data_IF_210091534561
#
_entry.id   IF_210091534561
#
_cell.length_a   1.000
_cell.length_b   1.000
_cell.length_c   1.000
_cell.angle_alpha   90.00
_cell.angle_beta   90.00
_cell.angle_gamma   90.00
#
_symmetry.space_group_name_H-M   'P 1'
#
loop_
_entity.id
_entity.type
_entity.pdbx_description
1 polymer ?
#
# COMPACT_ATOMS: atom_id res chain seq x y z
N UNK A 1 -17.50 10.89 -27.62
CA UNK A 1 -16.75 10.80 -27.08
C UNK A 1 -16.49 12.13 -26.18
N UNK A 2 -16.55 12.34 -25.06
CA UNK A 2 -16.25 13.23 -23.93
C UNK A 2 -14.94 13.57 -23.46
N UNK A 3 -14.45 14.54 -23.67
CA UNK A 3 -13.12 14.74 -23.60
C UNK A 3 -12.62 14.98 -22.04
N UNK A 4 -13.72 14.48 -21.32
CA UNK A 4 -13.69 13.96 -19.54
C UNK A 4 -13.28 13.21 -18.81
N UNK A 5 -13.30 11.99 -19.40
CA UNK A 5 -13.17 10.93 -19.11
C UNK A 5 -11.71 10.50 -19.70
N UNK A 6 -11.43 11.19 -20.83
CA UNK A 6 -9.94 10.63 -20.85
C UNK A 6 -9.28 11.63 -20.36
N UNK A 7 -9.55 12.84 -19.85
CA UNK A 7 -8.50 13.58 -18.84
C UNK A 7 -8.34 12.49 -17.99
N UNK A 8 -9.51 12.09 -16.69
CA UNK A 8 -9.35 11.29 -15.78
C UNK A 8 -8.39 10.16 -15.82
N UNK A 9 -8.99 9.79 -16.95
CA UNK A 9 -8.38 8.23 -17.43
C UNK A 9 -6.74 8.85 -17.30
N UNK A 10 -5.96 9.67 -18.03
CA UNK A 10 -4.99 10.24 -18.33
C UNK A 10 -4.20 10.34 -16.74
N UNK A 11 -4.85 10.79 -16.07
CA UNK A 11 -4.57 11.55 -14.10
C UNK A 11 -4.28 10.06 -13.96
N UNK A 12 -5.35 8.89 -13.86
CA UNK A 12 -4.55 6.97 -14.16
C UNK A 12 -3.58 6.75 -14.05
N UNK A 13 -3.47 7.11 -15.45
CA UNK A 13 -2.35 6.70 -16.46
C UNK A 13 -0.61 7.31 -15.80
N UNK A 14 -0.60 8.83 -15.54
CA UNK A 14 0.35 9.23 -15.27
C UNK A 14 0.59 9.08 -13.26
N UNK A 15 -0.40 8.96 -12.84
CA UNK A 15 -0.38 9.18 -11.38
C UNK A 15 -0.29 8.04 -10.55
N UNK A 16 -1.12 7.20 -11.04
CA UNK A 16 -1.31 5.59 -10.66
C UNK A 16 -0.72 4.72 -10.99
N UNK A 17 -0.81 4.36 -12.55
CA UNK A 17 -0.71 2.89 -13.22
C UNK A 17 0.59 3.19 -14.03
N UNK A 18 1.27 4.32 -13.57
CA UNK A 18 2.66 4.68 -14.74
C UNK A 18 3.75 3.14 -14.62
N UNK A 19 3.51 2.17 -13.51
CA UNK A 19 4.19 1.49 -13.65
C UNK A 19 4.01 0.11 -14.85
N UNK A 20 2.73 0.40 -15.71
CA UNK A 20 2.47 -0.12 -17.16
C UNK A 20 4.12 -0.87 -17.73
N UNK A 21 4.00 -1.77 -18.19
CA UNK A 21 5.00 -2.43 -19.16
C UNK A 21 6.12 -3.11 -18.72
N UNK A 22 6.36 -2.67 -17.30
CA UNK A 22 7.47 -2.93 -16.38
C UNK A 22 7.05 -4.56 -15.98
N UNK A 23 6.02 -5.01 -16.24
CA UNK A 23 5.34 -6.60 -14.91
C UNK A 23 4.92 -7.38 -16.21
N UNK A 24 5.44 -8.30 -16.09
CA UNK A 24 5.32 -9.67 -16.61
C UNK A 24 4.02 -10.08 -16.20
N UNK A 25 3.16 -10.46 -17.92
CA UNK A 25 1.54 -10.39 -17.71
C UNK A 25 0.91 -9.26 -17.97
N UNK A 26 1.17 -7.83 -17.71
CA UNK A 26 0.53 -6.71 -17.71
C UNK A 26 -0.62 -6.42 -19.31
N UNK A 27 -1.90 -6.67 -18.42
CA UNK A 27 -3.23 -6.33 -19.85
C UNK A 27 -3.56 -4.96 -19.91
N UNK A 28 -3.08 -4.17 -19.22
CA UNK A 28 -3.78 -2.90 -19.57
C UNK A 28 -3.83 -2.57 -20.76
N UNK A 29 -2.63 -2.11 -21.54
CA UNK A 29 -3.04 -1.74 -23.06
C UNK A 29 -4.12 -2.39 -24.16
N UNK A 30 -4.03 -3.95 -23.30
CA UNK A 30 -4.82 -4.90 -24.86
C UNK A 30 -6.30 -4.84 -23.99
N UNK A 31 -6.75 -4.18 -23.26
CA UNK A 31 -8.15 -4.23 -22.09
C UNK A 31 -8.06 -3.80 -21.14
N UNK A 32 -7.84 -3.20 -20.21
CA UNK A 32 -7.57 -2.63 -18.80
C UNK A 32 -7.68 -1.22 -19.02
N UNK A 33 -7.40 -0.31 -20.10
CA UNK A 33 -7.37 0.72 -20.33
C UNK A 33 -8.99 0.59 -20.51
N UNK A 34 -9.64 0.07 -21.46
CA UNK A 34 -10.87 0.44 -21.96
C UNK A 34 -11.74 -0.08 -20.85
N UNK A 35 -11.71 -0.94 -20.21
CA UNK A 35 -12.05 -1.29 -18.92
C UNK A 35 -12.40 -0.57 -17.90
N UNK A 36 -11.10 0.49 -17.76
CA UNK A 36 -10.72 1.51 -17.13
C UNK A 36 -12.03 2.55 -17.54
N UNK A 37 -11.92 2.70 -18.63
CA UNK A 37 -12.57 4.05 -19.24
C UNK A 37 -14.14 3.87 -18.86
N UNK A 38 -14.36 2.22 -19.66
CA UNK A 38 -15.94 2.08 -19.25
C UNK A 38 -16.41 2.42 -18.03
N UNK A 39 -15.55 1.97 -16.88
CA UNK A 39 -16.01 1.92 -15.13
C UNK A 39 -16.21 3.12 -14.56
N UNK A 40 -14.95 4.60 -15.97
CA UNK A 40 -15.37 6.13 -15.35
C UNK A 40 -16.71 6.06 -15.89
N UNK A 41 -16.66 5.81 -17.41
CA UNK A 41 -18.22 6.27 -17.99
C UNK A 41 -19.73 5.83 -17.26
N UNK A 42 -19.40 4.66 -16.70
CA UNK A 42 -20.63 4.87 -16.00
C UNK A 42 -21.22 5.33 -14.71
N UNK A 43 -19.79 6.11 -13.92
CA UNK A 43 -20.50 6.90 -13.03
C UNK A 43 -20.40 8.50 -13.90
N UNK A 44 -19.60 8.94 -15.16
CA UNK A 44 -19.91 10.22 -15.19
C UNK A 44 -21.41 10.40 -16.09
N UNK A 45 -21.69 9.34 -16.53
CA UNK A 45 -23.30 9.09 -17.12
C UNK A 45 -24.23 9.59 -16.55
N UNK A 46 -23.94 8.37 -15.05
CA UNK A 46 -24.74 8.79 -13.68
C UNK A 46 -25.12 9.72 -12.62
N UNK A 47 -23.54 10.62 -13.47
CA UNK A 47 -23.69 12.16 -12.28
C UNK A 47 -23.20 11.45 -10.68
N UNK A 48 -22.76 10.58 -10.98
CA UNK A 48 -22.28 10.01 -9.51
C UNK A 48 -20.32 10.00 -9.08
N UNK A 49 -20.27 10.88 -8.27
CA UNK A 49 -18.57 10.49 -7.60
C UNK A 49 -17.81 9.67 -8.13
N UNK A 50 -16.80 8.91 -8.95
CA UNK A 50 -15.81 8.35 -9.19
C UNK A 50 -15.39 7.12 -7.84
N UNK A 51 -15.88 6.25 -7.35
CA UNK A 51 -15.37 5.95 -6.13
C UNK A 51 -14.32 4.79 -6.25
N UNK A 52 -13.43 5.21 -5.68
CA UNK A 52 -12.29 4.39 -6.02
C UNK A 52 -12.34 3.36 -4.24
N UNK A 53 -11.18 1.73 -4.68
CA UNK A 53 -11.15 1.19 -3.66
C UNK A 53 -9.98 0.62 -3.45
N UNK A 54 -9.15 0.84 -2.13
CA UNK A 54 -7.86 0.69 -2.31
C UNK A 54 -8.09 -0.07 -0.55
N UNK A 55 -7.72 -1.79 -0.50
CA UNK A 55 -7.23 -2.41 0.70
C UNK A 55 -5.48 -2.52 0.83
N UNK A 56 -5.20 -1.62 1.86
CA UNK A 56 -4.26 -0.94 1.86
C UNK A 56 -3.93 -0.89 3.71
N UNK A 57 -2.64 -0.22 3.80
CA UNK A 57 -2.44 0.58 5.53
C UNK A 57 -2.59 -0.66 6.21
N UNK A 58 -2.06 -2.03 6.51
CA UNK A 58 -2.40 -2.62 6.96
C UNK A 58 -2.27 -2.17 8.69
N UNK A 59 -0.94 -2.34 8.78
CA UNK A 59 0.33 -1.77 10.13
C UNK A 59 1.38 -2.27 9.49
N UNK A 60 2.66 -1.20 10.32
CA UNK A 60 4.18 -1.13 9.81
C UNK A 60 4.61 -2.81 10.05
N UNK A 61 5.49 -3.55 9.49
CA UNK A 61 6.31 -4.81 9.05
C UNK A 61 6.60 -4.94 10.42
N UNK A 62 6.54 -6.04 11.07
CA UNK A 62 7.38 -6.84 12.16
C UNK A 62 8.74 -6.97 12.15
N UNK A 63 9.39 -6.78 11.12
CA UNK A 63 10.78 -6.49 10.86
C UNK A 63 11.19 -5.12 10.87
N UNK A 64 12.17 -5.29 12.23
CA UNK A 64 12.75 -4.20 12.29
C UNK A 64 14.40 -3.56 11.31
N UNK A 65 14.34 -4.48 10.91
CA UNK A 65 15.18 -3.99 9.31
C UNK A 65 14.54 -3.45 8.45
N UNK A 66 13.28 -3.73 8.22
CA UNK A 66 12.62 -2.68 7.60
C UNK A 66 11.93 -1.23 7.87
N UNK A 67 11.50 -1.18 8.90
CA UNK A 67 10.62 0.27 9.18
C UNK A 67 11.87 0.46 10.68
N UNK A 68 11.10 1.96 10.76
CA UNK A 68 12.19 2.51 12.25
C UNK A 68 10.92 2.39 13.56
N UNK A 69 10.11 1.74 13.50
CA UNK A 69 8.73 1.66 14.38
C UNK A 69 7.85 0.85 14.03
N UNK A 70 7.09 0.89 14.91
CA UNK A 70 5.69 -0.17 15.10
C UNK A 70 4.44 1.48 14.36
N UNK A 71 4.58 2.41 14.62
CA UNK A 71 3.89 3.32 14.25
C UNK A 71 3.81 4.18 12.86
N UNK A 72 2.90 4.91 12.23
CA UNK A 72 2.88 5.28 11.10
C UNK A 72 4.47 6.69 10.96
N UNK A 73 4.59 6.51 10.08
CA UNK A 73 6.00 7.60 9.70
C UNK A 73 5.36 8.55 8.95
N UNK A 74 6.15 9.26 8.04
CA UNK A 74 5.56 10.32 6.84
C UNK A 74 5.87 9.57 6.18
N UNK A 75 6.23 8.53 5.88
CA UNK A 75 6.08 7.37 4.62
C UNK A 75 4.56 7.03 4.46
N UNK A 76 4.09 6.97 5.54
CA UNK A 76 2.17 7.16 4.88
C UNK A 76 1.66 7.80 5.13
N UNK A 77 2.22 9.20 6.12
CA UNK A 77 1.42 10.31 5.60
C UNK A 77 1.33 10.93 4.14
N UNK A 78 3.11 10.81 3.54
CA UNK A 78 2.97 11.50 1.71
C UNK A 78 2.05 10.42 0.56
N UNK A 79 2.26 8.87 1.39
CA UNK A 79 1.27 8.48 0.67
C UNK A 79 -0.56 8.79 0.89
N UNK A 80 -0.80 8.80 1.60
CA UNK A 80 -2.28 9.55 2.34
C UNK A 80 -2.70 10.92 1.39
N UNK A 81 -1.68 11.78 1.25
CA UNK A 81 -1.63 13.20 0.85
C UNK A 81 -1.51 13.15 -0.78
N UNK A 82 -1.11 12.22 -1.48
CA UNK A 82 -0.21 12.06 -2.55
C UNK A 82 -2.01 11.23 -3.05
N UNK A 83 -2.08 10.25 -2.60
CA UNK A 83 -3.46 10.04 -2.76
C UNK A 83 -5.02 10.96 -2.55
N UNK A 84 -5.07 11.42 -1.56
CA UNK A 84 -6.16 12.48 -1.24
C UNK A 84 -5.99 13.82 -3.16
N UNK A 85 -4.43 14.30 -3.14
CA UNK A 85 -4.11 14.96 -4.44
C UNK A 85 -4.76 14.43 -5.61
N UNK A 86 -4.65 13.16 -5.75
CA UNK A 86 -5.21 12.71 -7.08
C UNK A 86 -6.81 13.02 -6.83
N UNK A 87 -7.45 12.68 -6.18
CA UNK A 87 -8.61 13.06 -6.32
C UNK A 87 -9.43 14.12 -5.98
N UNK A 88 -8.64 14.94 -5.13
CA UNK A 88 -8.84 16.73 -5.67
C UNK A 88 -8.31 17.18 -7.11
N UNK A 89 -7.36 16.75 -8.41
CA UNK A 89 -7.10 16.47 -9.08
C UNK A 89 -8.19 16.39 -10.34
N UNK A 90 -8.47 15.34 -9.85
CA UNK A 90 -10.16 14.74 -10.62
C UNK A 90 -11.05 15.70 -10.25
N UNK A 91 -11.36 16.04 -9.01
CA UNK A 91 -12.89 17.15 -8.43
C UNK A 91 -12.37 18.21 -9.32
N UNK A 92 -11.35 18.65 -9.30
CA UNK A 92 -11.38 19.74 -10.42
C UNK A 92 -12.06 19.71 -11.31
N UNK A 93 -11.96 18.77 -12.20
CA UNK A 93 -12.06 18.65 -13.27
C UNK A 93 -13.71 17.82 -13.92
N UNK A 94 -13.82 17.49 -12.69
CA UNK A 94 -15.29 16.82 -12.66
C UNK A 94 -16.13 16.94 -11.42
N UNK A 95 -17.29 17.57 -11.58
CA UNK A 95 -18.24 18.62 -10.55
C UNK A 95 -18.45 17.12 -9.45
N UNK A 96 -18.64 15.89 -9.99
CA UNK A 96 -19.20 15.21 -8.59
C UNK A 96 -18.32 14.45 -8.21
N UNK A 97 -17.20 14.80 -8.93
CA UNK A 97 -15.57 14.40 -8.04
C UNK A 97 -15.54 12.57 -8.13
N UNK A 98 -14.46 12.50 -7.56
CA UNK A 98 -13.57 11.54 -6.56
C UNK A 98 -13.51 10.98 -5.34
N UNK A 99 -13.96 9.56 -4.52
CA UNK A 99 -13.72 9.64 -3.35
C UNK A 99 -12.72 7.99 -3.38
N UNK A 100 -11.88 7.86 -2.17
CA UNK A 100 -11.48 6.95 -2.41
C UNK A 100 -11.96 6.38 -0.65
N UNK A 101 -11.82 4.98 -0.78
CA UNK A 101 -11.84 4.16 0.53
C UNK A 101 -11.09 3.44 0.62
N UNK A 102 -10.44 3.91 1.57
CA UNK A 102 -8.84 3.09 1.94
C UNK A 102 -9.73 2.14 2.81
N UNK A 103 -9.13 0.78 2.64
CA UNK A 103 -9.86 -0.52 3.52
C UNK A 103 -8.64 -0.86 3.61
N UNK A 104 -8.23 -0.75 5.62
CA UNK A 104 -7.41 -1.39 6.38
C UNK A 104 -7.64 -3.42 6.70
N UNK A 105 -6.75 -3.63 5.58
CA UNK A 105 -6.71 -5.24 5.72
C UNK A 105 -6.20 -5.87 7.01
N UNK A 106 -5.40 -4.70 7.81
CA UNK A 106 -4.57 -5.19 9.18
C UNK A 106 -5.19 -6.21 9.80
N UNK A 107 -6.54 -5.85 10.25
CA UNK A 107 -7.54 -6.77 11.06
C UNK A 107 -7.31 -8.41 10.58
N UNK A 108 -7.06 -8.28 8.80
CA UNK A 108 -6.91 -9.85 8.31
C UNK A 108 -6.25 -10.33 8.19
N UNK A 109 -4.84 -10.04 8.55
CA UNK A 109 -3.76 -10.88 8.77
C UNK A 109 -3.23 -10.44 9.59
N UNK A 110 -3.47 -9.56 10.99
CA UNK A 110 -2.47 -9.35 11.93
C UNK A 110 -1.67 -10.40 12.85
N UNK A 111 -2.91 -11.52 13.09
CA UNK A 111 -2.59 -12.63 13.85
C UNK A 111 -1.69 -13.53 13.21
N UNK A 112 -2.08 -13.34 11.83
CA UNK A 112 -0.81 -14.17 11.09
C UNK A 112 0.65 -14.13 11.30
N UNK A 113 0.47 -12.60 10.76
CA UNK A 113 1.96 -11.93 10.60
C UNK A 113 2.70 -11.49 12.24
N UNK A 114 2.13 -11.85 13.24
CA UNK A 114 2.70 -11.88 14.60
C UNK A 114 2.45 -10.19 15.46
N UNK A 115 1.44 -9.52 14.58
CA UNK A 115 1.07 -8.30 15.22
C UNK A 115 -0.26 -7.90 15.69
N UNK A 116 0.44 -7.54 17.05
CA UNK A 116 -0.81 -7.09 18.67
C UNK A 116 -1.74 -6.28 17.48
N UNK A 117 -3.13 -6.63 18.18
CA UNK A 117 -4.63 -6.04 17.66
C UNK A 117 -4.45 -4.42 18.49
N UNK A 118 -3.49 -4.21 19.42
CA UNK A 118 -3.04 -2.55 19.82
C UNK A 118 -2.12 -2.01 19.17
N UNK A 119 -1.27 -3.09 18.32
CA UNK A 119 -0.33 -2.38 17.47
C UNK A 119 -1.40 -1.89 16.18
N UNK A 120 -1.76 -2.56 15.46
CA UNK A 120 -2.55 -2.64 14.63
C UNK A 120 -3.57 -1.55 14.64
N UNK A 121 -4.74 -1.61 15.71
CA UNK A 121 -5.34 -0.55 15.94
C UNK A 121 -4.51 0.72 16.38
N UNK A 122 -3.60 0.98 17.01
CA UNK A 122 -2.65 2.25 16.98
C UNK A 122 -2.38 3.11 15.80
N UNK A 123 -1.71 2.14 14.71
CA UNK A 123 -1.41 2.12 13.76
C UNK A 123 -2.43 2.74 12.92
N UNK A 124 -3.62 2.47 12.57
CA UNK A 124 -4.90 2.72 11.71
C UNK A 124 -5.34 4.13 12.52
N UNK A 125 -5.29 4.35 14.09
CA UNK A 125 -6.10 5.32 14.10
C UNK A 125 -5.37 6.59 14.24
N UNK A 126 -3.70 6.53 13.94
CA UNK A 126 -3.00 7.44 14.04
C UNK A 126 -3.24 7.76 12.56
N UNK A 127 -3.40 6.78 11.51
CA UNK A 127 -3.94 7.13 10.01
C UNK A 127 -4.89 8.36 9.89
N UNK A 128 -5.33 7.71 10.20
CA UNK A 128 -7.19 8.58 10.44
C UNK A 128 -7.05 10.10 11.00
N UNK A 129 -6.19 10.07 12.22
CA UNK A 129 -5.50 11.03 12.72
C UNK A 129 -5.21 11.90 11.70
N UNK A 130 -4.36 11.39 11.10
CA UNK A 130 -3.17 12.37 10.12
C UNK A 130 -3.83 12.52 8.62
N UNK A 131 -5.10 11.80 8.24
CA UNK A 131 -5.81 11.87 7.12
C UNK A 131 -7.14 12.91 7.86
N UNK A 132 -7.43 13.40 8.72
CA UNK A 132 -8.76 14.17 9.16
C UNK A 132 -9.23 15.09 8.87
N UNK A 133 -8.03 16.25 7.56
CA UNK A 133 -8.13 16.93 7.10
C UNK A 133 -8.46 16.62 5.16
N UNK A 134 -8.22 15.41 4.98
CA UNK A 134 -8.19 14.76 4.03
C UNK A 134 -9.57 14.55 3.10
N UNK A 135 -10.32 15.60 2.78
CA UNK A 135 -11.77 14.88 2.46
C UNK A 135 -12.18 14.22 1.71
N UNK A 136 -11.29 13.30 0.91
CA UNK A 136 -11.70 12.65 -0.16
C UNK A 136 -11.00 11.25 0.42
N UNK A 137 -10.44 10.78 1.42
CA UNK A 137 -10.15 9.42 1.95
C UNK A 137 -10.95 8.91 2.98
N UNK A 138 -11.94 7.93 2.95
CA UNK A 138 -12.79 7.11 3.89
C UNK A 138 -12.20 6.09 3.95
N UNK A 139 -12.46 5.38 5.63
CA UNK A 139 -11.69 4.39 5.97
C UNK A 139 -12.70 3.63 6.41
N UNK A 140 -12.41 2.55 6.16
CA UNK A 140 -13.07 0.94 6.46
C UNK A 140 -12.19 -0.02 6.57
N UNK A 141 -12.87 -1.20 7.24
CA UNK A 141 -11.90 -2.80 7.70
C UNK A 141 -13.31 -3.79 8.25
N UNK A 142 -12.24 -4.57 8.10
CA UNK A 142 -12.82 -5.85 8.32
C UNK A 142 -14.52 -5.98 9.75
N UNK A 143 -13.76 -5.15 10.64
CA UNK A 143 -14.70 -5.27 11.73
C UNK A 143 -15.80 -4.70 11.62
N UNK A 144 -16.00 -4.04 10.53
CA UNK A 144 -17.53 -3.09 9.85
C UNK A 144 -18.79 -4.27 9.33
N UNK A 145 -18.20 -5.18 9.16
CA UNK A 145 -18.68 -6.49 8.45
C UNK A 145 -18.49 -7.75 9.25
N UNK A 146 -17.38 -8.49 10.17
CA UNK A 146 -17.70 -9.67 11.16
C UNK A 146 -18.30 -9.41 12.53
N UNK A 147 -17.95 -8.10 12.92
CA UNK A 147 -17.67 -7.45 14.41
C UNK A 147 -16.14 -7.88 14.50
N UNK A 148 -15.56 -7.47 15.84
CA UNK A 148 -14.22 -7.56 16.12
C UNK A 148 -14.30 -9.19 16.27
N UNK A 149 -12.91 -9.32 15.75
CA UNK A 149 -12.66 -10.83 15.85
C UNK A 149 -10.98 -10.71 15.08
N UNK A 150 -11.15 -12.08 14.15
CA UNK A 150 -9.79 -11.89 13.45
C UNK A 150 -10.03 -12.44 11.61
N UNK A 151 -9.02 -12.66 11.04
CA UNK A 151 -9.59 -13.21 10.19
C UNK A 151 -10.21 -14.69 9.46
N UNK A 152 -10.89 -15.34 10.48
CA UNK A 152 -11.26 -16.39 10.27
C UNK A 152 -12.63 -16.17 10.41
N UNK A 153 -13.12 -14.80 10.98
CA UNK A 153 -14.31 -14.64 11.01
C UNK A 153 -14.67 -14.05 9.50
N UNK A 154 -13.96 -13.59 8.53
CA UNK A 154 -13.88 -13.25 7.36
C UNK A 154 -14.27 -14.46 6.90
N UNK A 155 -13.14 -15.11 6.94
CA UNK A 155 -13.24 -16.85 6.10
C UNK A 155 -14.69 -17.69 6.35
N UNK A 156 -15.33 -17.89 7.69
CA UNK A 156 -16.32 -17.98 7.98
C UNK A 156 -16.93 -16.88 7.21
N UNK A 157 -17.54 -15.98 7.22
CA UNK A 157 -18.65 -15.15 6.22
C UNK A 157 -18.54 -14.85 5.07
N UNK A 158 -17.69 -14.89 4.35
CA UNK A 158 -17.03 -14.81 3.04
C UNK A 158 -16.37 -15.80 2.50
N UNK A 159 -15.81 -16.79 3.39
CA UNK A 159 -14.76 -17.67 2.18
C UNK A 159 -15.95 -18.69 1.68
N UNK A 160 -15.11 -19.50 0.47
CA UNK A 160 -15.82 -20.28 -0.01
C UNK A 160 -15.65 -21.55 0.00
N UNK A 161 -16.28 -23.02 0.79
CA UNK A 161 -16.57 -24.24 0.92
C UNK A 161 -15.67 -24.45 0.03
N UNK A 162 -15.32 -23.71 -1.41
CA UNK A 162 -14.81 -24.86 -2.54
C UNK A 162 -13.43 -24.29 -2.76
N UNK A 163 -13.03 -23.43 -1.99
CA UNK A 163 -11.35 -22.78 -1.76
C UNK A 163 -10.16 -23.93 -1.44
N UNK A 164 -10.41 -25.26 -2.77
CA UNK A 164 -9.11 -25.92 -2.43
C UNK A 164 -7.47 -25.61 -2.98
N UNK A 165 -7.01 -25.24 -2.23
CA UNK A 165 -5.73 -24.70 -2.19
C UNK A 165 -5.07 -25.18 -3.31
N UNK A 166 -4.49 -26.64 -3.74
CA UNK A 166 -4.34 -27.68 -4.34
C UNK A 166 -4.91 -27.34 -5.65
N UNK A 167 -6.15 -27.34 -6.01
CA UNK A 167 -6.98 -26.86 -7.16
C UNK A 167 -6.00 -25.67 -7.67
N UNK A 168 -6.20 -24.69 -6.75
CA UNK A 168 -6.35 -23.19 -7.18
C UNK A 168 -4.37 -23.36 -7.44
N UNK A 169 -3.54 -23.86 -6.81
CA UNK A 169 -2.21 -24.02 -7.92
C UNK A 169 -2.08 -24.57 -8.93
N UNK A 170 -3.35 -25.19 -9.28
CA UNK A 170 -3.27 -25.77 -10.70
C UNK A 170 -4.10 -24.94 -11.59
N UNK A 171 -4.58 -24.38 -11.28
CA UNK A 171 -5.89 -23.26 -12.15
C UNK A 171 -4.68 -22.18 -12.94
N UNK A 172 -3.48 -21.99 -12.13
CA UNK A 172 -2.84 -21.21 -13.69
C UNK A 172 -1.74 -21.77 -13.55
N UNK A 173 -0.85 -21.24 -14.94
CA UNK A 173 0.82 -21.79 -14.20
C UNK A 173 1.29 -19.84 -13.29
N UNK A 174 0.86 -19.02 -13.68
CA UNK A 174 1.65 -18.50 -12.49
C UNK A 174 1.43 -18.42 -11.24
N UNK A 175 0.25 -18.95 -10.32
CA UNK A 175 -0.27 -19.02 -9.26
C UNK A 175 0.82 -20.03 -8.49
N UNK A 176 1.87 -21.04 -8.73
CA UNK A 176 3.03 -21.56 -8.03
C UNK A 176 4.12 -20.66 -7.56
N UNK A 177 4.02 -19.60 -8.80
CA UNK A 177 5.32 -18.77 -8.69
C UNK A 177 4.84 -17.54 -7.61
N UNK A 178 3.19 -17.31 -7.46
CA UNK A 178 2.72 -16.45 -6.90
C UNK A 178 3.15 -16.36 -4.94
N UNK A 179 2.29 -18.00 -4.71
CA UNK A 179 2.99 -18.58 -3.97
C UNK A 179 4.17 -18.12 -3.41
N UNK A 180 4.77 -19.16 -3.76
CA UNK A 180 6.47 -19.28 -3.52
C UNK A 180 7.10 -17.61 -3.24
N UNK A 181 6.56 -16.52 -3.63
CA UNK A 181 7.22 -14.88 -3.50
C UNK A 181 6.25 -14.88 -2.25
N UNK A 182 4.92 -15.28 -1.76
CA UNK A 182 4.43 -14.75 -0.56
C UNK A 182 4.93 -15.37 0.36
N UNK A 183 5.62 -17.17 0.34
CA UNK A 183 5.89 -17.84 1.60
C UNK A 183 7.49 -16.76 1.57
N UNK A 184 8.54 -16.57 0.35
CA UNK A 184 9.68 -15.71 0.70
C UNK A 184 9.46 -14.50 1.04
N UNK A 185 8.43 -13.65 0.80
CA UNK A 185 8.29 -12.44 1.25
C UNK A 185 8.03 -12.60 3.12
N UNK A 186 7.29 -13.59 3.45
CA UNK A 186 7.09 -13.73 4.99
C UNK A 186 8.50 -14.73 5.19
N UNK A 187 9.18 -15.13 4.42
CA UNK A 187 10.55 -15.63 5.60
C UNK A 187 11.63 -14.89 5.67
N UNK A 188 11.13 -13.35 4.91
CA UNK A 188 12.41 -12.42 5.21
C UNK A 188 11.09 -11.22 6.44
N UNK A 189 9.88 -11.41 6.28
CA UNK A 189 9.28 -10.37 7.10
C UNK A 189 9.03 -10.56 8.42
N UNK A 190 9.50 -12.47 8.78
CA UNK A 190 8.97 -13.07 9.95
C UNK A 190 9.80 -13.73 10.15
N UNK A 191 11.42 -14.02 9.53
CA UNK A 191 12.53 -14.74 9.92
C UNK A 191 13.58 -14.15 11.30
N UNK A 192 13.16 -13.03 11.54
CA UNK A 192 13.85 -12.62 12.56
C UNK A 192 13.43 -12.54 13.65
N UNK A 193 11.82 -13.04 13.96
CA UNK A 193 11.11 -12.70 15.14
C UNK A 193 12.33 -13.98 15.93
N UNK A 194 11.86 -13.18 17.39
CA UNK A 194 12.41 -14.51 18.05
C UNK A 194 12.03 -15.67 18.65
N UNK A 195 10.80 -16.13 18.62
CA UNK A 195 10.13 -17.21 18.49
C UNK A 195 10.47 -17.91 17.09
N UNK A 196 10.92 -17.62 16.26
CA UNK A 196 11.30 -18.41 14.92
C UNK A 196 12.91 -18.33 15.06
N UNK A 197 13.76 -18.06 15.34
CA UNK A 197 15.20 -17.98 15.53
C UNK A 197 15.49 -19.15 16.12
N UNK A 198 14.93 -20.43 16.47
CA UNK A 198 15.43 -21.25 17.34
C UNK A 198 14.74 -22.77 16.40
N UNK A 199 13.84 -22.39 15.41
CA UNK A 199 13.79 -23.08 14.21
C UNK A 199 14.71 -23.48 12.82
N UNK A 200 14.91 -24.68 12.87
CA UNK A 200 15.81 -25.62 11.61
C UNK A 200 15.15 -24.15 10.51
N UNK A 201 16.01 -24.35 9.46
CA UNK A 201 15.73 -23.57 8.33
C UNK A 201 14.19 -24.40 7.48
N UNK A 202 14.11 -25.90 8.09
CA UNK A 202 13.17 -26.80 7.48
C UNK A 202 11.84 -26.46 8.33
N UNK A 203 12.02 -26.52 9.37
CA UNK A 203 11.14 -26.00 9.91
C UNK A 203 10.21 -24.50 9.83
N UNK A 204 11.04 -23.88 9.51
CA UNK A 204 10.77 -22.04 9.47
C UNK A 204 10.24 -22.23 8.16
N UNK A 205 10.78 -22.67 6.60
CA UNK A 205 9.95 -23.14 5.69
C UNK A 205 8.66 -23.58 5.87
N UNK A 206 8.01 -24.52 6.46
CA UNK A 206 7.27 -25.35 6.62
C UNK A 206 5.95 -24.53 7.06
N UNK A 207 6.40 -23.42 8.16
CA UNK A 207 5.55 -22.64 8.83
C UNK A 207 5.77 -21.66 7.65
N UNK A 208 6.02 -21.03 7.56
CA UNK A 208 6.13 -19.98 6.34
C UNK A 208 4.88 -20.10 5.22
N UNK A 209 5.07 -21.43 4.72
CA UNK A 209 3.92 -22.29 3.70
C UNK A 209 2.88 -21.93 4.13
N UNK A 210 2.44 -22.47 5.87
CA UNK A 210 1.40 -22.78 6.32
C UNK A 210 0.80 -21.53 6.52
N UNK A 211 1.42 -20.30 6.93
CA UNK A 211 1.16 -18.92 6.90
C UNK A 211 0.54 -17.78 5.59
N UNK A 212 1.38 -18.18 4.46
CA UNK A 212 0.86 -18.26 3.02
C UNK A 212 -0.33 -18.62 2.57
N UNK A 213 -0.49 -19.93 2.32
CA UNK A 213 -1.90 -20.45 2.55
C UNK A 213 -2.49 -20.03 3.49
N UNK A 214 -2.87 -19.78 4.83
CA UNK A 214 -4.11 -19.07 5.32
C UNK A 214 -4.06 -17.71 4.86
N UNK A 215 -3.09 -16.83 4.42
CA UNK A 215 -3.25 -15.64 3.86
C UNK A 215 -3.69 -15.91 2.29
N UNK A 216 -3.64 -16.63 1.67
CA UNK A 216 -4.35 -16.80 0.28
C UNK A 216 -5.95 -16.64 0.73
N UNK A 217 -6.38 -17.77 1.74
CA UNK A 217 -7.63 -18.18 2.14
C UNK A 217 -8.27 -16.90 2.45
N UNK A 218 -7.53 -16.16 3.39
CA UNK A 218 -8.16 -14.91 3.72
C UNK A 218 -8.53 -13.62 2.82
N UNK A 219 -7.39 -13.76 1.95
CA UNK A 219 -7.71 -13.00 0.78
C UNK A 219 -8.52 -13.70 0.00
N UNK A 220 -8.54 -14.28 -0.41
CA UNK A 220 -10.09 -14.62 -1.25
C UNK A 220 -11.18 -14.53 -0.54
N UNK A 221 -11.59 -14.73 0.43
CA UNK A 221 -12.53 -14.27 1.55
C UNK A 221 -12.91 -12.79 1.44
N UNK A 222 -11.53 -11.74 1.41
CA UNK A 222 -11.63 -10.31 1.22
C UNK A 222 -11.77 -10.19 0.18
N UNK A 223 -11.61 -11.10 -1.38
CA UNK A 223 -11.90 -10.22 -2.35
C UNK A 223 -13.79 -10.79 -2.55
N UNK A 224 -13.74 -11.36 -2.00
CA UNK A 224 -15.53 -11.71 -1.80
C UNK A 224 -16.33 -10.63 -1.31
N UNK A 225 -15.97 -10.35 0.17
CA UNK A 225 -16.50 -9.41 1.10
C UNK A 225 -16.52 -8.28 0.00
N UNK A 226 -15.35 -7.81 -0.37
CA UNK A 226 -15.29 -6.60 -1.54
C UNK A 226 -16.26 -6.35 -2.56
N UNK A 227 -16.29 -7.62 -3.17
CA UNK A 227 -16.83 -7.89 -4.61
C UNK A 227 -18.83 -7.55 -4.41
N UNK A 228 -19.00 -7.99 -3.24
CA UNK A 228 -20.27 -7.90 -2.71
C UNK A 228 -20.64 -6.56 -1.84
N UNK A 229 -19.97 -5.62 -1.21
CA UNK A 229 -19.57 -4.56 -0.60
C UNK A 229 -19.67 -3.13 -1.47
N UNK A 230 -19.01 -3.56 -2.43
CA UNK A 230 -18.15 -2.14 -3.31
C UNK A 230 -17.97 -2.59 -5.01
N UNK A 231 -19.46 -3.77 -5.38
CA UNK A 231 -19.03 -4.21 -6.60
C UNK A 231 -18.68 -2.85 -7.77
N UNK A 232 -19.36 -1.34 -7.71
CA UNK A 232 -18.81 -0.91 -8.68
C UNK A 232 -17.58 0.15 -8.53
N UNK A 233 -16.69 -0.43 -7.46
CA UNK A 233 -15.86 0.86 -7.11
C UNK A 233 -14.64 0.49 -7.98
N UNK A 234 -13.76 1.49 -8.36
CA UNK A 234 -12.63 0.81 -8.97
C UNK A 234 -11.50 0.40 -8.14
N UNK A 235 -11.65 -0.65 -8.33
CA UNK A 235 -10.56 -1.10 -7.44
C UNK A 235 -9.08 -1.49 -7.45
N UNK A 236 -8.83 -0.36 -6.63
CA UNK A 236 -6.86 -0.67 -5.98
C UNK A 236 -6.25 -1.41 -6.01
N UNK A 237 -5.07 -1.71 -5.95
CA UNK A 237 -4.27 -2.52 -5.87
C UNK A 237 -2.58 -2.17 -5.49
N UNK A 238 -2.01 -2.68 -4.02
CA UNK A 238 -0.64 -2.53 -4.12
C UNK A 238 -0.06 -3.69 -3.94
N UNK A 239 -0.63 -4.66 -4.81
CA UNK A 239 0.37 -6.00 -5.45
C UNK A 239 0.12 -5.89 -6.79
N UNK A 240 1.26 -6.66 -7.50
CA UNK A 240 0.68 -6.63 -8.99
C UNK A 240 -0.34 -7.85 -9.38
N UNK A 241 -0.46 -6.96 -10.35
CA UNK A 241 -2.07 -7.42 -11.38
C UNK A 241 -1.69 -7.63 -12.49
N UNK A 242 -2.46 -8.38 -13.14
CA UNK A 242 -2.75 -8.08 -14.97
C UNK A 242 -3.02 -6.57 -15.18
N UNK A 243 -4.21 -5.72 -14.59
CA UNK A 243 -4.35 -4.61 -14.89
C UNK A 243 -5.43 -4.72 -15.86
N UNK A 244 -6.76 -5.51 -15.91
CA UNK A 244 -7.13 -6.14 -17.26
C UNK A 244 -8.94 -5.56 -16.59
N UNK A 245 -9.00 -5.02 -16.10
CA UNK A 245 -10.03 -4.47 -15.56
C UNK A 245 -10.58 -4.43 -13.97
N UNK A 246 -10.49 -5.65 -13.59
CA UNK A 246 -10.83 -6.33 -12.34
C UNK A 246 -10.13 -5.45 -11.05
N UNK A 247 -9.03 -5.29 -11.38
CA UNK A 247 -8.00 -5.05 -10.01
C UNK A 247 -6.72 -4.36 -11.14
N UNK A 248 -6.30 -2.70 -10.18
CA UNK A 248 -5.56 -1.95 -11.36
C UNK A 248 -4.57 -1.44 -9.62
N UNK A 249 -3.25 -2.04 -10.40
CA UNK A 249 -1.86 -2.14 -9.58
C UNK A 249 -1.90 -0.72 -9.55
N UNK A 250 -1.73 0.12 -8.67
CA UNK A 250 -1.19 1.59 -8.11
C UNK A 250 0.48 1.48 -7.52
N UNK A 251 0.77 2.69 -7.39
CA UNK A 251 1.79 2.84 -6.74
C UNK A 251 1.63 4.48 -5.92
N UNK A 252 2.32 4.62 -4.75
CA UNK A 252 1.83 5.58 -3.45
C UNK A 252 2.80 7.03 -4.17
N UNK A 253 3.65 6.95 -4.98
CA UNK A 253 4.27 7.92 -5.68
C UNK A 253 5.75 7.55 -6.65
N UNK A 254 5.91 9.11 -7.25
CA UNK A 254 6.07 8.54 -8.48
C UNK A 254 7.46 8.40 -8.73
N UNK A 255 8.12 8.32 -7.48
CA UNK A 255 10.00 7.90 -7.36
C UNK A 255 9.89 7.20 -6.69
N UNK A 256 9.18 6.20 -5.49
CA UNK A 256 8.93 4.73 -5.09
C UNK A 256 9.64 3.48 -5.68
N UNK A 257 11.02 3.58 -5.53
CA UNK A 257 11.94 3.00 -6.27
C UNK A 257 11.90 1.31 -6.69
N UNK A 258 12.05 1.01 -8.07
CA UNK A 258 11.41 -0.70 -8.18
C UNK A 258 12.59 -0.84 -7.68
N UNK A 259 12.45 -2.45 -7.21
CA UNK A 259 13.41 -3.22 -6.71
C UNK A 259 12.84 -4.51 -8.01
N UNK A 260 14.01 -4.32 -9.13
CA UNK A 260 13.72 -5.81 -10.35
C UNK A 260 14.52 -6.87 -9.28
N UNK A 261 13.91 -7.71 -8.63
CA UNK A 261 14.55 -9.12 -8.32
C UNK A 261 14.23 -10.15 -9.10
N UNK A 262 15.11 -10.70 -9.91
CA UNK A 262 14.48 -11.69 -11.20
C UNK A 262 13.57 -11.59 -11.69
N UNK A 263 13.32 -10.95 -12.55
CA UNK A 263 12.20 -10.41 -13.12
C UNK A 263 10.98 -10.12 -13.29
N UNK A 264 10.44 -10.39 -11.65
CA UNK A 264 9.54 -9.30 -10.96
C UNK A 264 10.08 -7.95 -10.32
N UNK A 265 9.03 -6.68 -10.46
CA UNK A 265 8.98 -5.68 -9.84
C UNK A 265 8.14 -5.75 -8.14
N UNK A 266 9.07 -5.38 -7.40
CA UNK A 266 8.25 -5.43 -6.17
C UNK A 266 8.13 -3.75 -5.46
N UNK A 267 6.58 -3.66 -5.61
CA UNK A 267 6.33 -1.65 -5.45
C UNK A 267 6.79 -2.42 -3.29
N UNK A 268 7.30 -0.96 -3.53
CA UNK A 268 7.74 -0.34 -2.26
C UNK A 268 6.44 0.02 -1.25
N UNK A 269 6.00 -0.29 -0.19
CA UNK A 269 5.01 0.14 0.40
C UNK A 269 5.57 0.89 1.81
N UNK A 270 4.95 2.18 2.31
CA UNK A 270 5.31 2.60 3.36
C UNK A 270 5.60 2.10 4.48
N UNK A 271 4.62 1.04 5.09
CA UNK A 271 4.45 0.16 5.96
C UNK A 271 5.45 -1.04 5.86
N UNK A 272 6.29 -1.18 4.83
CA UNK A 272 7.51 -2.25 4.90
C UNK A 272 9.16 -1.73 4.54
N UNK A 273 8.78 0.21 4.41
CA UNK A 273 9.67 0.85 4.46
C UNK A 273 9.97 2.01 5.20
N UNK A 274 11.32 2.83 5.02
CA UNK A 274 11.09 4.48 5.56
C UNK A 274 11.26 5.06 4.55
N UNK A 275 10.39 6.45 4.54
CA UNK A 275 10.90 7.50 3.86
C UNK A 275 11.90 8.25 3.58
N UNK A 276 12.65 8.36 2.87
CA UNK A 276 14.13 9.28 2.54
C UNK A 276 13.74 10.22 1.50
N UNK A 277 14.37 11.73 2.06
CA UNK A 277 13.87 12.86 0.92
C UNK A 277 15.63 13.29 0.92
N UNK A 278 15.58 13.33 -0.61
CA UNK A 278 16.94 13.77 -0.72
C UNK A 278 17.44 15.49 -0.76
N UNK A 279 18.31 16.02 -0.89
CA UNK A 279 18.76 17.67 -1.05
C UNK A 279 17.55 18.23 -1.92
N UNK A 280 17.23 17.51 -3.38
CA UNK A 280 16.17 18.02 -3.97
C UNK A 280 15.06 18.09 -3.98
N UNK A 281 14.50 17.76 -2.81
CA UNK A 281 13.26 17.03 -2.39
C UNK A 281 12.78 15.71 -3.08
N UNK A 282 13.14 15.02 -3.91
CA UNK A 282 12.60 13.94 -4.28
C UNK A 282 13.09 13.00 -3.11
N UNK A 283 11.69 12.47 -3.04
CA UNK A 283 11.33 10.88 -2.44
C UNK A 283 11.36 9.94 -2.25
N UNK A 284 11.94 9.01 -1.75
CA UNK A 284 12.11 7.36 -1.81
C UNK A 284 11.91 6.66 -0.58
N UNK A 285 11.69 5.42 -1.00
CA UNK A 285 10.96 4.68 0.08
C UNK A 285 12.16 3.30 0.04
N UNK A 286 13.43 3.19 1.42
CA UNK A 286 13.65 1.91 0.76
C UNK A 286 13.68 1.08 2.38
N UNK A 287 13.64 -0.25 2.61
CA UNK A 287 14.52 -0.66 3.73
C UNK A 287 15.13 -0.04 4.98
N UNK A 288 14.70 0.27 5.81
CA UNK A 288 15.53 0.60 7.58
C UNK A 288 17.28 0.16 7.06
N UNK A 289 17.38 -1.11 6.89
CA UNK A 289 18.67 -1.75 6.82
C UNK A 289 19.76 -1.33 6.20
N UNK A 290 18.85 -0.68 4.84
CA UNK A 290 20.01 -0.18 3.84
C UNK A 290 20.45 1.40 4.41
N UNK A 291 19.76 2.21 5.08
CA UNK A 291 20.27 3.67 5.26
C UNK A 291 22.04 3.34 6.32
N UNK A 292 22.27 4.11 5.55
CA UNK A 292 23.91 4.26 5.83
C UNK A 292 23.84 5.83 6.67
N UNK A 293 23.49 5.55 8.36
CA UNK A 293 23.28 6.68 9.30
C UNK A 293 24.32 7.33 9.60
N UNK A 294 25.80 6.74 9.33
CA UNK A 294 26.94 7.45 9.95
C UNK A 294 27.82 8.48 8.95
N UNK A 295 26.87 8.59 7.30
CA UNK A 295 27.81 9.66 6.38
C UNK A 295 26.50 10.08 5.57
N UNK A 296 25.43 9.52 4.88
CA UNK A 296 24.51 9.82 4.29
C UNK A 296 23.18 9.74 4.52
N UNK A 297 22.56 9.46 5.53
CA UNK A 297 20.98 9.31 6.05
C UNK A 297 21.06 10.01 7.31
N UNK A 298 20.58 11.17 7.27
CA UNK A 298 20.39 12.16 8.37
C UNK A 298 18.60 11.73 9.43
N UNK A 299 18.58 11.15 10.38
CA UNK A 299 17.29 10.88 10.95
C UNK A 299 16.56 11.95 11.68
N UNK A 300 15.52 12.40 10.85
CA UNK A 300 14.84 13.70 11.26
C UNK A 300 13.51 13.11 12.65
N UNK A 301 13.44 13.70 13.95
CA UNK A 301 12.44 13.11 15.01
C UNK A 301 11.73 13.98 15.05
N UNK A 302 9.84 13.18 15.41
CA UNK A 302 9.20 14.00 15.22
C UNK A 302 8.46 13.92 17.15
N UNK A 303 8.61 14.29 18.06
CA UNK A 303 8.24 13.94 19.34
C UNK A 303 9.06 12.72 20.13
N UNK A 304 10.04 13.25 19.45
CA UNK A 304 11.67 11.96 20.01
C UNK A 304 11.55 10.43 19.10
N UNK A 305 10.06 10.50 17.99
CA UNK A 305 10.12 9.26 17.58
C UNK A 305 10.77 9.66 16.00
N UNK A 306 11.35 8.43 15.39
CA UNK A 306 12.07 8.56 14.11
C UNK A 306 10.74 8.95 12.58
N UNK A 307 10.92 9.93 11.87
CA UNK A 307 9.67 10.22 11.63
C UNK A 307 10.30 10.11 9.56
N UNK A 308 11.22 10.42 9.47
CA UNK A 308 12.07 10.31 7.96
C UNK A 308 13.38 10.63 8.01
N UNK A 309 13.54 10.01 7.16
CA UNK A 309 15.51 10.51 6.58
C UNK A 309 15.51 11.89 5.49
N UNK A 310 16.76 12.38 5.90
CA UNK A 310 17.62 13.23 5.02
C UNK A 310 18.59 12.61 4.06
N UNK A 311 18.59 12.60 2.91
CA UNK A 311 20.10 12.03 2.17
C UNK A 311 20.38 13.16 1.78
N UNK A 312 22.16 13.02 2.43
CA UNK A 312 23.23 13.99 2.07
C UNK A 312 23.90 13.62 0.78
N UNK A 313 24.29 14.37 0.14
CA UNK A 313 25.08 14.03 -0.81
C UNK A 313 27.02 13.87 -0.08
N UNK A 314 27.42 12.85 -0.65
CA UNK A 314 28.56 12.06 -0.11
C UNK A 314 29.64 13.32 0.15
N UNK A 315 30.24 14.38 -0.74
CA UNK A 315 31.33 14.90 -0.65
C UNK A 315 31.31 16.32 -0.67
N UNK A 316 29.91 17.33 -0.46
CA UNK A 316 29.82 18.38 -0.59
C UNK A 316 29.22 19.40 0.78
N UNK A 317 28.59 18.63 1.85
CA UNK A 317 27.71 19.47 2.53
C UNK A 317 28.54 20.06 3.84
N UNK A 318 29.07 21.33 3.87
CA UNK A 318 29.38 22.43 4.56
C UNK A 318 28.81 22.41 6.03
N UNK A 319 27.20 22.97 5.22
CA UNK A 319 26.12 23.10 6.60
C UNK A 319 24.76 22.86 5.76
N UNK A 320 23.40 22.25 6.40
CA UNK A 320 22.23 22.27 6.04
C UNK A 320 21.44 23.10 6.57
N UNK A 321 20.79 24.01 5.71
CA UNK A 321 19.73 24.91 6.87
C UNK A 321 18.56 23.93 5.99
N UNK A 322 16.94 23.65 6.80
CA UNK A 322 15.64 23.02 6.48
C UNK A 322 14.95 23.81 7.05
N UNK A 323 13.84 24.20 6.29
CA UNK A 323 12.41 24.99 6.77
C UNK A 323 11.53 23.49 6.99
N UNK A 324 11.70 23.49 8.63
CA UNK A 324 10.07 22.42 8.71
C UNK A 324 9.29 22.94 8.88
N UNK A 325 8.17 23.24 7.86
CA UNK A 325 6.69 23.75 7.76
C UNK A 325 5.32 22.45 8.50
N UNK A 326 5.68 22.88 9.74
CA UNK A 326 4.63 22.47 10.35
C UNK A 326 3.23 23.12 10.43
N UNK A 327 2.53 22.51 9.23
CA UNK A 327 1.23 23.14 8.88
C UNK A 327 0.47 22.29 10.04
N UNK A 328 -0.16 22.69 11.35
CA UNK A 328 -0.85 22.36 12.23
C UNK A 328 -2.40 23.30 11.46
N UNK A 329 -2.88 22.84 10.46
CA UNK A 329 -4.01 22.95 9.98
C UNK A 329 -4.66 21.85 10.27
N UNK A 330 -6.04 22.36 11.64
CA UNK A 330 -6.86 21.40 12.56
C UNK A 330 -6.46 20.02 12.37
N UNK A 331 -5.37 19.91 13.51
CA UNK A 331 -4.58 19.04 14.38
C UNK A 331 -3.83 18.30 13.06
N UNK A 332 -4.15 18.47 12.43
CA UNK A 332 -3.16 17.18 11.29
C UNK A 332 -1.97 17.59 11.33
N UNK A 333 -0.31 17.36 11.27
CA UNK A 333 0.82 17.31 10.77
C UNK A 333 0.67 17.28 9.24
N UNK A 334 0.64 18.68 7.99
CA UNK A 334 0.98 18.53 6.62
C UNK A 334 2.59 19.19 7.13
N UNK A 335 3.63 17.95 6.71
CA UNK A 335 4.91 18.29 6.19
C UNK A 335 5.42 18.35 5.22
N UNK A 336 5.87 20.20 4.39
CA UNK A 336 6.97 20.60 3.74
C UNK A 336 7.87 20.37 4.22
N UNK A 337 9.09 19.88 3.86
CA UNK A 337 10.33 19.54 3.99
C UNK A 337 10.86 20.42 2.58
N UNK A 338 11.42 21.81 3.23
CA UNK A 338 12.38 22.41 2.03
C UNK A 338 13.35 22.46 2.39
N UNK A 339 14.82 21.68 1.84
CA UNK A 339 15.65 22.27 2.18
C UNK A 339 16.72 23.24 0.98
N UNK A 340 16.53 24.36 2.38
CA UNK A 340 17.55 25.43 1.17
C UNK A 340 19.41 25.09 1.09
N UNK A 341 19.82 24.65 0.06
CA UNK A 341 21.25 24.35 0.17
C UNK A 341 22.01 25.40 -0.03
#
# INVERSE_FOLDING_TARGET
MSSLELKIVNIFEKKLLSIRSISQGDLYEKCGRDELLKKIQAFTQENQPIKLLLPAFPFKSPNMEKVCGKLPDAGELYALEYLNRICEEINFLYEYGCDLVIWSDGRVFNDLIGVSDSDMFTYVSRLKYYSMTMTHIQWDSMDNYTGIGNGESLVKKYGTSTFDFDQWLLKSENNPEQFIHLRKFMENDLGNNTENNNLSRRQLKTQMSLIAKQMMIRNEALTNLLKKHYPNHIRLSIHQHPNDGEKFTIRFFMDATMVQSNNHCVLRTPWHNVLVINVEGNVNLMPYRKLNLECEHVPILLKSQIWTFVQLPRDSLVSLAFTLKLSLLDDSPHFGLSIDL
#
